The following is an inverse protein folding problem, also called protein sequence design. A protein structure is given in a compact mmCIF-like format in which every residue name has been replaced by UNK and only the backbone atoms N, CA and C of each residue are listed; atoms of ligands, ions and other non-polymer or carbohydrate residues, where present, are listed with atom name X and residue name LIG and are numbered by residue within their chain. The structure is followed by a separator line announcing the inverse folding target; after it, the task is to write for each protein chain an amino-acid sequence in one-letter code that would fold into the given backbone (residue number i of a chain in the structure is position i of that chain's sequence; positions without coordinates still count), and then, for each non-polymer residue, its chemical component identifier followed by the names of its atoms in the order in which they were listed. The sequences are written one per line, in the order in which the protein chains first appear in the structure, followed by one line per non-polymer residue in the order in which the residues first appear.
data_IF_705412990505
#
_entry.id   IF_705412990505
#
_cell.length_a   1.000
_cell.length_b   1.000
_cell.length_c   1.000
_cell.angle_alpha   90.00
_cell.angle_beta   90.00
_cell.angle_gamma   90.00
#
_symmetry.space_group_name_H-M   'P 1'
#
loop_
_entity.id
_entity.type
_entity.pdbx_description
1 polymer ?
#
# COMPACT_ATOMS: atom_id res chain seq x y z
N UNK A 1 16.99 10.50 -1.55
CA UNK A 1 16.40 9.64 -2.66
C UNK A 1 14.80 9.15 -2.29
N UNK A 2 14.12 9.07 -3.64
CA UNK A 2 12.93 8.89 -3.66
C UNK A 2 12.84 7.50 -4.00
N UNK A 3 11.85 6.91 -3.02
CA UNK A 3 11.44 5.38 -2.89
C UNK A 3 9.79 5.18 -3.04
N UNK A 4 9.83 3.81 -3.11
CA UNK A 4 8.41 3.37 -3.38
C UNK A 4 8.00 2.43 -3.13
N UNK A 5 7.18 2.34 -2.02
CA UNK A 5 6.66 0.83 -1.48
C UNK A 5 5.10 0.43 -1.87
N UNK A 6 5.17 -0.77 -2.14
CA UNK A 6 3.41 -1.75 -2.18
C UNK A 6 2.86 -2.01 -1.60
N UNK A 7 2.11 -2.12 -0.54
CA UNK A 7 1.35 -2.69 0.37
C UNK A 7 -0.04 -3.61 -0.59
N UNK A 8 -0.24 -4.96 -0.48
CA UNK A 8 -0.74 -5.41 -1.16
C UNK A 8 -1.57 -6.65 -0.96
N UNK A 9 -2.85 -6.57 -0.05
CA UNK A 9 -3.66 -7.57 -0.11
C UNK A 9 -5.26 -7.97 -0.50
N UNK A 10 -5.61 -9.40 -0.69
CA UNK A 10 -7.05 -9.51 -0.73
C UNK A 10 -7.78 -8.64 0.32
N UNK A 11 -7.28 -8.95 1.55
CA UNK A 11 -8.26 -8.04 2.53
C UNK A 11 -7.89 -6.70 2.85
N UNK A 12 -8.59 -5.61 2.70
CA UNK A 12 -7.93 -4.30 3.08
C UNK A 12 -7.27 -3.86 4.34
N UNK A 13 -8.02 -4.76 5.23
CA UNK A 13 -7.11 -4.38 6.70
C UNK A 13 -5.81 -5.05 6.81
N UNK A 14 -5.35 -5.62 5.83
CA UNK A 14 -4.05 -6.30 5.77
C UNK A 14 -2.92 -5.05 5.53
N UNK A 15 -3.60 -5.15 4.36
CA UNK A 15 -2.80 -4.04 3.86
C UNK A 15 -2.09 -2.75 4.51
N UNK A 16 -3.48 -2.14 4.97
CA UNK A 16 -3.77 -0.88 5.90
C UNK A 16 -2.63 -0.94 6.90
N UNK A 17 -2.87 -2.00 7.84
CA UNK A 17 -1.82 -2.28 9.14
C UNK A 17 -0.30 -2.28 8.60
N UNK A 18 -0.30 -2.99 7.63
CA UNK A 18 1.17 -3.50 7.03
C UNK A 18 1.69 -1.79 6.69
N UNK A 19 0.59 -1.11 6.16
CA UNK A 19 1.39 0.30 5.64
C UNK A 19 1.42 1.31 7.01
N UNK A 20 0.54 1.48 7.84
CA UNK A 20 0.37 2.32 8.98
C UNK A 20 1.78 1.25 9.70
N UNK A 21 2.00 0.51 9.76
CA UNK A 21 3.22 -0.13 10.83
C UNK A 21 4.52 0.53 9.99
N UNK A 22 4.37 0.41 8.89
CA UNK A 22 5.66 1.20 7.46
C UNK A 22 5.85 2.96 8.09
N UNK A 23 4.48 3.34 7.82
CA UNK A 23 4.29 4.63 7.97
C UNK A 23 5.00 5.49 9.42
N UNK A 24 4.82 4.62 10.79
CA UNK A 24 5.10 4.79 11.94
C UNK A 24 6.66 4.83 11.73
N UNK A 25 7.29 4.11 11.17
CA UNK A 25 8.66 4.61 11.13
C UNK A 25 9.72 5.22 10.13
N UNK A 26 8.37 6.28 9.60
CA UNK A 26 9.01 7.42 8.80
C UNK A 26 9.07 8.39 9.59
N UNK A 27 10.02 9.34 9.20
CA UNK A 27 9.99 10.69 9.79
C UNK A 27 9.06 11.51 8.95
N UNK A 28 7.65 12.65 9.15
CA UNK A 28 6.82 12.79 8.83
C UNK A 28 7.27 13.88 7.92
N UNK A 29 8.36 14.48 7.51
CA UNK A 29 8.37 15.27 6.42
C UNK A 29 9.21 14.17 5.09
N UNK A 30 9.88 12.73 5.24
CA UNK A 30 10.14 11.71 4.91
C UNK A 30 8.73 11.71 3.59
N UNK A 31 7.69 11.87 4.38
CA UNK A 31 6.51 11.32 3.33
C UNK A 31 6.08 12.21 1.94
N UNK A 32 6.26 11.90 0.87
CA UNK A 32 5.47 12.51 -0.32
C UNK A 32 4.50 12.59 -0.78
N UNK A 33 4.12 11.31 -0.72
CA UNK A 33 2.88 10.85 -1.15
C UNK A 33 1.96 9.29 -0.68
N UNK A 34 0.63 9.09 -0.34
CA UNK A 34 -0.07 8.03 0.07
C UNK A 34 -0.92 7.64 -0.65
N UNK A 35 -1.54 6.93 -1.99
CA UNK A 35 -1.42 6.46 -2.69
C UNK A 35 -2.81 5.20 -2.36
N UNK A 36 -3.92 4.88 -2.75
CA UNK A 36 -5.09 3.93 -2.08
C UNK A 36 -5.68 3.27 -3.99
N UNK A 37 -5.64 2.39 -3.97
CA UNK A 37 -6.09 1.36 -4.92
C UNK A 37 -6.80 0.25 -4.59
N UNK A 38 -8.58 -0.07 -5.08
CA UNK A 38 -9.11 -1.41 -4.66
C UNK A 38 -9.53 -1.79 -6.14
N UNK A 39 -9.03 -2.62 -6.57
CA UNK A 39 -9.46 -3.16 -7.63
C UNK A 39 -10.27 -4.86 -7.48
N UNK A 40 -11.23 -4.78 -8.24
CA UNK A 40 -11.84 -6.44 -8.06
C UNK A 40 -11.39 -7.57 -9.19
N UNK A 41 -10.90 -8.58 -8.98
CA UNK A 41 -9.81 -9.18 -9.63
C UNK A 41 -11.13 -10.60 -10.01
N UNK A 42 -11.47 -10.87 -11.05
CA UNK A 42 -12.68 -11.40 -11.45
C UNK A 42 -11.62 -13.00 -11.86
N UNK A 43 -11.84 -14.20 -10.71
CA UNK A 43 -11.28 -15.26 -10.59
C UNK A 43 -12.11 -16.22 -12.23
N UNK A 44 -10.94 -17.15 -12.31
CA UNK A 44 -11.21 -17.94 -13.66
C UNK A 44 -12.54 -18.68 -13.11
N UNK A 45 -12.92 -19.09 -11.84
CA UNK A 45 -14.05 -19.85 -11.52
C UNK A 45 -15.29 -19.14 -10.89
N UNK A 46 -15.21 -17.82 -11.70
CA UNK A 46 -16.19 -16.82 -11.67
C UNK A 46 -16.50 -16.27 -10.03
N UNK A 47 -15.14 -16.39 -9.43
CA UNK A 47 -15.22 -15.27 -7.81
C UNK A 47 -14.89 -14.24 -8.17
N UNK A 48 -15.29 -13.09 -7.54
CA UNK A 48 -14.43 -11.83 -7.55
C UNK A 48 -13.53 -11.89 -6.27
N UNK A 49 -12.56 -11.19 -6.11
CA UNK A 49 -11.62 -10.95 -5.04
C UNK A 49 -11.24 -9.85 -5.25
N UNK A 50 -11.58 -9.27 -4.00
CA UNK A 50 -11.08 -7.51 -4.25
C UNK A 50 -9.66 -7.46 -3.81
N UNK A 51 -8.62 -7.03 -4.45
CA UNK A 51 -7.36 -6.46 -3.63
C UNK A 51 -7.30 -4.67 -3.69
N UNK A 52 -7.17 -4.53 -2.44
CA UNK A 52 -6.48 -3.41 -2.36
C UNK A 52 -4.85 -3.21 -2.30
N UNK A 53 -4.49 -2.05 -2.69
CA UNK A 53 -2.98 -1.71 -2.89
C UNK A 53 -3.28 -0.17 -2.19
N UNK A 54 -2.16 -0.32 -1.37
CA UNK A 54 -1.49 1.10 -1.07
C UNK A 54 -0.41 1.17 -1.40
N UNK A 55 0.13 2.28 -1.93
CA UNK A 55 1.24 2.83 -2.68
C UNK A 55 1.64 3.84 -1.59
N UNK A 56 3.17 3.90 -0.77
CA UNK A 56 3.78 4.96 -0.26
C UNK A 56 5.06 5.35 -1.14
N UNK A 57 5.37 6.63 -1.24
CA UNK A 57 6.38 7.33 -1.73
C UNK A 57 6.52 7.93 -0.71
N UNK A 58 7.86 7.62 -0.50
CA UNK A 58 8.91 8.60 0.58
C UNK A 58 10.39 9.16 0.20
N UNK A 59 11.09 9.60 0.75
CA UNK A 59 12.17 10.27 0.81
C UNK A 59 13.15 9.33 1.64
N UNK A 60 14.33 8.93 1.26
CA UNK A 60 15.14 8.64 2.23
C UNK A 60 16.87 9.32 2.36
N UNK A 61 16.79 9.94 2.85
CA UNK A 61 18.13 10.86 3.30
C UNK A 61 19.22 9.95 3.59
N UNK A 62 20.31 9.97 2.72
CA UNK A 62 21.48 9.20 2.43
C UNK A 62 22.21 9.58 3.93
#
# INVERSE_FOLDING_TARGET
MIQVKEFVDSDRTLAVDESNKFLAGLPDDAIIDVKYSANYKKLSNGQETQRSAILVVYKVNK
#
